data_IF_739962275913
#
_entry.id   IF_739962275913
#
_cell.length_a   1.000
_cell.length_b   1.000
_cell.length_c   1.000
_cell.angle_alpha   90.00
_cell.angle_beta   90.00
_cell.angle_gamma   90.00
#
_symmetry.space_group_name_H-M   'P 1'
#
loop_
_entity.id
_entity.type
_entity.pdbx_description
1 polymer ?
#
# COMPACT_ATOMS: atom_id res chain seq x y z
N UNK A 1 35.50 -24.42 43.42
CA UNK A 1 35.11 -25.24 42.45
C UNK A 1 34.73 -24.51 40.99
N UNK A 2 35.80 -24.27 39.90
CA UNK A 2 35.66 -25.05 38.93
C UNK A 2 34.81 -24.88 37.79
N UNK A 3 34.98 -23.93 36.88
CA UNK A 3 34.40 -23.39 35.68
C UNK A 3 35.60 -24.54 34.64
N UNK A 4 34.77 -25.12 34.51
CA UNK A 4 34.99 -26.39 33.05
C UNK A 4 34.80 -25.85 31.68
N UNK A 5 36.48 -25.36 31.29
CA UNK A 5 36.49 -24.79 29.99
C UNK A 5 37.41 -26.28 29.17
N UNK A 6 36.39 -26.69 28.52
CA UNK A 6 37.08 -27.72 27.09
C UNK A 6 37.56 -27.31 26.34
N UNK A 7 38.81 -27.73 26.57
CA UNK A 7 39.66 -27.41 25.72
C UNK A 7 39.71 -28.82 24.52
N UNK A 8 39.66 -28.53 22.62
CA UNK A 8 39.81 -29.33 21.92
C UNK A 8 40.71 -28.40 20.54
N UNK A 9 41.99 -28.13 21.25
CA UNK A 9 43.06 -28.20 19.78
C UNK A 9 44.26 -29.10 20.08
N UNK A 10 44.30 -30.21 19.86
CA UNK A 10 45.47 -31.07 19.70
C UNK A 10 45.86 -31.39 18.29
N UNK A 11 47.65 -30.85 18.46
CA UNK A 11 48.15 -30.82 16.93
C UNK A 11 49.96 -31.12 17.61
N UNK A 12 50.40 -30.97 18.59
CA UNK A 12 51.90 -31.47 18.44
C UNK A 12 53.09 -30.40 17.51
N UNK A 13 53.70 -30.22 18.59
CA UNK A 13 54.99 -29.26 18.48
C UNK A 13 55.92 -30.52 17.48
N UNK A 14 56.84 -30.08 16.67
CA UNK A 14 58.13 -30.02 17.02
C UNK A 14 58.63 -29.85 15.15
N UNK A 15 60.04 -28.80 15.47
CA UNK A 15 60.64 -28.87 14.52
C UNK A 15 61.67 -27.52 13.98
N UNK A 16 62.27 -26.99 15.07
CA UNK A 16 63.36 -25.88 14.80
C UNK A 16 64.00 -26.76 14.26
N UNK A 17 64.94 -26.40 12.73
CA UNK A 17 66.03 -27.04 11.81
C UNK A 17 66.83 -25.45 11.86
N UNK A 18 68.00 -25.72 12.14
CA UNK A 18 69.29 -25.07 12.32
C UNK A 18 69.92 -24.55 11.29
N UNK A 19 70.17 -23.75 10.54
CA UNK A 19 71.25 -23.33 9.51
C UNK A 19 72.26 -24.34 9.77
N UNK A 20 72.69 -25.35 8.79
CA UNK A 20 73.78 -25.73 8.27
C UNK A 20 74.52 -25.00 7.16
N UNK A 21 75.71 -24.52 7.82
CA UNK A 21 77.03 -23.25 6.38
C UNK A 21 77.48 -24.70 5.58
N UNK A 22 77.31 -25.22 4.46
CA UNK A 22 78.40 -25.88 3.86
C UNK A 22 79.34 -25.08 3.21
N UNK A 23 80.03 -24.89 3.20
CA UNK A 23 81.26 -24.15 2.47
C UNK A 23 81.94 -25.09 1.55
N UNK A 24 81.34 -25.44 0.39
CA UNK A 24 82.09 -26.33 -0.01
C UNK A 24 82.38 -25.29 -1.83
N UNK A 25 83.45 -24.66 -2.07
CA UNK A 25 84.20 -24.68 -3.37
C UNK A 25 83.67 -25.24 -4.55
N UNK A 26 83.24 -24.25 -5.10
CA UNK A 26 82.63 -24.38 -6.53
C UNK A 26 82.81 -23.25 -7.84
N UNK A 27 84.30 -23.11 -7.98
CA UNK A 27 85.02 -22.22 -8.79
C UNK A 27 84.08 -20.97 -9.47
N UNK A 28 84.45 -20.18 -9.24
CA UNK A 28 84.44 -18.80 -10.07
C UNK A 28 84.71 -18.83 -11.57
N UNK A 29 83.70 -19.20 -12.09
CA UNK A 29 84.08 -19.29 -13.63
C UNK A 29 83.05 -17.60 -13.98
N UNK A 30 84.65 -17.43 -14.48
CA UNK A 30 85.12 -15.88 -15.58
C UNK A 30 84.54 -16.87 -16.83
N UNK A 31 83.88 -15.83 -17.49
CA UNK A 31 84.16 -15.71 -18.99
C UNK A 31 82.51 -16.69 -19.51
N UNK A 32 81.30 -16.38 -19.34
CA UNK A 32 80.56 -16.29 -20.48
C UNK A 32 81.04 -15.26 -22.24
N UNK A 33 81.62 -15.75 -22.66
CA UNK A 33 82.36 -15.32 -23.70
C UNK A 33 80.89 -14.25 -24.51
N UNK A 34 80.44 -13.15 -24.26
CA UNK A 34 80.18 -12.42 -25.67
C UNK A 34 80.00 -13.02 -27.12
N UNK A 35 79.11 -14.20 -27.13
CA UNK A 35 79.31 -14.46 -28.81
C UNK A 35 78.89 -13.46 -29.26
N UNK A 36 79.66 -12.65 -30.15
CA UNK A 36 79.33 -11.91 -30.89
C UNK A 36 78.73 -12.89 -32.22
N UNK A 37 77.88 -13.82 -31.92
CA UNK A 37 77.15 -14.53 -33.25
C UNK A 37 76.23 -13.50 -33.16
N UNK A 38 74.94 -13.42 -34.25
CA UNK A 38 74.01 -12.85 -34.98
C UNK A 38 72.77 -13.42 -33.75
N UNK A 39 72.48 -12.70 -32.82
CA UNK A 39 71.00 -13.56 -31.88
C UNK A 39 69.94 -13.23 -33.09
N UNK A 40 69.29 -14.52 -33.19
CA UNK A 40 68.38 -14.19 -34.20
C UNK A 40 67.07 -13.80 -33.45
N UNK A 41 66.54 -12.72 -33.38
CA UNK A 41 65.46 -12.22 -32.48
C UNK A 41 64.58 -13.08 -32.57
N UNK A 42 63.56 -13.09 -31.60
CA UNK A 42 61.95 -13.81 -31.96
C UNK A 42 61.03 -12.86 -32.43
N UNK A 43 60.49 -13.68 -32.41
CA UNK A 43 59.06 -12.96 -33.30
C UNK A 43 57.82 -12.48 -32.05
N UNK A 44 57.49 -11.52 -32.40
CA UNK A 44 56.61 -11.23 -31.60
C UNK A 44 55.41 -11.28 -31.84
N UNK A 45 54.47 -12.47 -31.17
CA UNK A 45 53.00 -12.89 -31.23
C UNK A 45 52.14 -12.04 -30.68
N UNK A 46 52.00 -10.59 -31.30
CA UNK A 46 51.24 -9.33 -31.05
C UNK A 46 49.78 -9.52 -32.00
N UNK A 47 48.62 -9.78 -31.64
CA UNK A 47 47.12 -9.88 -32.07
C UNK A 47 46.60 -8.59 -32.31
N UNK A 48 46.86 -7.41 -33.23
CA UNK A 48 45.91 -6.36 -33.58
C UNK A 48 44.59 -6.26 -33.15
N UNK A 49 43.63 -7.25 -33.77
CA UNK A 49 42.36 -7.53 -33.84
C UNK A 49 41.75 -8.04 -32.16
N UNK A 50 42.26 -8.47 -31.68
CA UNK A 50 42.15 -9.12 -30.51
C UNK A 50 41.30 -8.11 -29.16
N UNK A 51 41.65 -7.34 -28.97
CA UNK A 51 41.31 -5.98 -28.45
C UNK A 51 39.95 -5.41 -28.98
N UNK A 52 40.31 -4.80 -29.96
CA UNK A 52 39.17 -4.16 -30.79
C UNK A 52 38.08 -4.84 -31.17
N UNK A 53 38.01 -6.31 -31.51
CA UNK A 53 36.74 -7.04 -31.62
C UNK A 53 36.14 -6.89 -30.62
N UNK A 54 36.77 -7.60 -29.53
CA UNK A 54 36.12 -7.50 -28.31
C UNK A 54 35.51 -6.05 -27.66
N UNK A 55 36.26 -4.85 -28.34
CA UNK A 55 35.92 -4.10 -27.49
C UNK A 55 34.57 -3.87 -28.66
N UNK A 56 34.16 -3.79 -29.57
CA UNK A 56 33.29 -3.46 -30.57
C UNK A 56 31.62 -4.37 -30.29
N UNK A 57 32.46 -5.56 -29.95
CA UNK A 57 30.84 -6.55 -29.12
C UNK A 57 30.52 -6.20 -28.01
N UNK A 58 31.67 -5.64 -26.94
CA UNK A 58 31.08 -5.12 -25.77
C UNK A 58 29.96 -4.52 -25.58
N UNK A 59 28.58 -4.34 -25.37
CA UNK A 59 27.46 -3.94 -25.14
C UNK A 59 27.30 -2.97 -24.16
N UNK A 60 28.03 -3.54 -22.55
CA UNK A 60 27.68 -3.11 -21.19
C UNK A 60 28.65 -2.71 -20.46
N UNK A 61 29.18 -1.55 -19.90
CA UNK A 61 30.01 -1.12 -18.93
C UNK A 61 30.59 -2.11 -18.68
N UNK A 62 30.45 -3.30 -17.86
CA UNK A 62 30.87 -4.25 -17.14
C UNK A 62 31.86 -4.84 -17.94
N UNK A 63 31.37 -5.06 -19.34
CA UNK A 63 32.40 -6.26 -19.85
C UNK A 63 33.29 -5.40 -20.98
N UNK A 64 32.69 -4.03 -21.56
CA UNK A 64 33.90 -3.16 -21.64
C UNK A 64 35.11 -3.55 -20.99
N UNK A 65 34.80 -3.11 -19.29
CA UNK A 65 35.58 -2.78 -18.10
C UNK A 65 36.14 -3.94 -18.04
N UNK A 66 36.42 -5.34 -18.56
CA UNK A 66 37.29 -6.80 -18.25
C UNK A 66 37.96 -6.69 -19.56
N UNK A 67 37.40 -5.90 -20.63
CA UNK A 67 38.57 -5.97 -21.87
C UNK A 67 39.56 -4.58 -21.75
N UNK A 68 39.01 -3.59 -20.81
CA UNK A 68 39.89 -2.79 -20.56
C UNK A 68 41.09 -3.24 -19.80
N UNK A 69 41.04 -3.95 -19.00
CA UNK A 69 41.88 -4.66 -18.08
C UNK A 69 43.02 -5.93 -18.94
N UNK A 70 42.02 -6.49 -19.92
CA UNK A 70 42.97 -7.00 -20.71
C UNK A 70 43.91 -5.92 -21.77
N UNK A 71 43.30 -5.68 -22.41
CA UNK A 71 43.92 -4.36 -23.08
C UNK A 71 45.37 -3.74 -21.88
N UNK A 72 44.94 -3.19 -20.73
CA UNK A 72 46.11 -2.74 -19.82
C UNK A 72 47.07 -4.02 -19.67
N UNK A 73 46.93 -4.97 -19.88
CA UNK A 73 47.67 -6.46 -19.27
C UNK A 73 48.61 -6.77 -20.71
N UNK A 74 47.94 -6.89 -21.93
CA UNK A 74 48.86 -6.62 -23.38
C UNK A 74 49.72 -5.43 -23.25
N UNK A 75 49.71 -3.97 -22.51
CA UNK A 75 50.87 -3.41 -22.62
C UNK A 75 51.72 -3.54 -21.91
N UNK A 76 51.45 -4.08 -20.36
CA UNK A 76 52.45 -4.25 -19.51
C UNK A 76 53.38 -5.81 -20.29
N UNK A 77 52.54 -6.56 -21.06
CA UNK A 77 53.93 -7.20 -21.61
C UNK A 77 54.45 -6.96 -22.34
N UNK A 78 54.13 -6.46 -23.40
CA UNK A 78 54.64 -5.35 -24.27
C UNK A 78 55.81 -4.78 -23.85
N UNK A 79 55.28 -3.97 -22.59
CA UNK A 79 56.64 -3.49 -21.96
C UNK A 79 57.56 -4.06 -21.14
N UNK A 80 57.14 -5.66 -20.94
CA UNK A 80 58.25 -6.64 -20.47
C UNK A 80 59.19 -6.86 -21.74
N UNK A 81 58.68 -7.56 -22.94
CA UNK A 81 59.29 -7.95 -24.11
C UNK A 81 60.77 -7.23 -24.64
N UNK A 82 60.05 -5.24 -24.53
CA UNK A 82 61.01 -4.39 -24.51
C UNK A 82 62.61 -4.54 -23.79
N UNK A 83 61.72 -4.44 -22.20
CA UNK A 83 63.33 -4.80 -21.28
C UNK A 83 64.01 -5.83 -21.49
N UNK A 84 63.16 -7.40 -22.24
CA UNK A 84 64.22 -8.04 -22.31
C UNK A 84 65.31 -8.22 -23.41
N UNK A 85 64.87 -7.41 -24.51
CA UNK A 85 65.99 -7.15 -25.04
C UNK A 85 65.94 -8.19 -26.28
N UNK A 86 65.57 -9.41 -26.13
CA UNK A 86 64.96 -10.90 -27.18
C UNK A 86 64.03 -10.55 -28.23
N UNK A 87 63.83 -8.98 -28.35
CA UNK A 87 62.73 -8.84 -29.84
C UNK A 87 63.03 -7.53 -30.33
N UNK A 88 62.99 -7.47 -31.35
CA UNK A 88 62.80 -6.44 -32.45
C UNK A 88 62.39 -5.03 -31.66
N UNK A 89 63.23 -4.42 -31.20
CA UNK A 89 62.88 -3.34 -30.42
C UNK A 89 61.53 -2.14 -31.20
N UNK A 90 61.78 -2.06 -32.09
CA UNK A 90 61.16 -1.42 -33.39
C UNK A 90 59.52 -2.04 -33.31
N UNK A 91 59.65 -3.03 -33.68
CA UNK A 91 58.50 -3.70 -33.45
C UNK A 91 57.19 -4.25 -32.82
N UNK A 92 58.23 -4.36 -31.35
CA UNK A 92 57.66 -3.95 -29.45
C UNK A 92 56.81 -2.38 -29.59
N UNK A 93 58.07 -1.33 -29.78
CA UNK A 93 57.61 -0.13 -29.84
C UNK A 93 56.00 0.26 -30.59
N UNK A 94 56.21 -0.36 -31.92
CA UNK A 94 55.14 -0.36 -32.96
C UNK A 94 53.72 -0.85 -31.76
N UNK A 95 54.10 -2.16 -31.42
CA UNK A 95 52.72 -2.96 -30.66
C UNK A 95 52.48 -1.95 -29.68
N UNK A 96 53.31 -1.34 -28.78
CA UNK A 96 53.04 -1.26 -27.70
C UNK A 96 52.40 0.39 -27.97
N UNK A 97 52.49 1.23 -28.90
CA UNK A 97 52.05 2.32 -29.53
C UNK A 97 50.29 1.73 -29.97
N UNK A 98 50.01 0.77 -30.31
CA UNK A 98 48.86 0.30 -30.90
C UNK A 98 47.97 -0.17 -29.42
N UNK A 99 48.58 -0.97 -28.74
CA UNK A 99 48.32 -1.32 -27.64
C UNK A 99 47.49 -0.26 -26.40
N UNK A 100 48.36 0.55 -26.31
CA UNK A 100 48.16 1.89 -25.70
C UNK A 100 47.14 2.76 -26.17
N UNK A 101 46.77 3.22 -27.77
CA UNK A 101 45.47 3.54 -28.42
C UNK A 101 44.42 2.39 -28.06
N UNK A 102 44.69 0.96 -28.22
CA UNK A 102 43.25 0.60 -27.68
C UNK A 102 42.95 0.56 -25.87
N UNK A 103 43.75 0.48 -25.21
CA UNK A 103 43.26 1.15 -23.29
C UNK A 103 42.68 2.54 -23.72
N UNK A 104 43.11 3.60 -24.32
CA UNK A 104 42.31 4.56 -24.55
C UNK A 104 40.77 4.52 -24.87
N UNK A 105 40.69 3.41 -26.25
CA UNK A 105 39.50 3.51 -26.95
C UNK A 105 38.59 2.43 -25.83
N UNK A 106 39.29 1.64 -25.01
CA UNK A 106 38.59 0.92 -23.96
C UNK A 106 38.25 2.46 -22.87
N UNK A 107 39.46 2.23 -22.49
CA UNK A 107 38.88 3.37 -21.38
C UNK A 107 37.07 4.64 -21.55
N UNK A 108 37.53 5.28 -23.28
CA UNK A 108 36.06 5.90 -23.36
C UNK A 108 34.86 5.01 -23.68
N UNK A 109 34.75 3.96 -24.62
CA UNK A 109 33.77 3.07 -24.43
C UNK A 109 33.07 2.60 -23.17
N UNK A 110 34.02 2.23 -21.98
CA UNK A 110 33.89 1.72 -20.54
C UNK A 110 33.24 3.38 -20.30
N UNK A 111 33.69 4.56 -20.25
CA UNK A 111 32.94 5.94 -19.72
C UNK A 111 31.48 5.81 -19.95
N UNK A 112 31.03 5.83 -21.91
CA UNK A 112 30.41 6.16 -22.34
C UNK A 112 29.20 5.22 -22.44
N UNK A 113 29.41 3.58 -21.98
CA UNK A 113 28.08 2.99 -21.96
C UNK A 113 28.00 3.03 -20.70
N UNK A 114 28.84 3.17 -19.03
CA UNK A 114 28.67 3.86 -18.12
C UNK A 114 27.48 4.74 -18.07
N UNK A 115 27.69 6.03 -18.59
CA UNK A 115 26.62 7.10 -18.85
C UNK A 115 25.91 6.63 -19.53
N UNK A 116 25.98 5.99 -20.51
CA UNK A 116 24.31 5.62 -21.13
C UNK A 116 23.60 4.64 -20.28
N UNK A 117 24.00 3.96 -19.74
CA UNK A 117 23.32 2.74 -18.88
C UNK A 117 22.85 3.69 -17.20
N UNK A 118 23.84 4.87 -16.81
CA UNK A 118 22.93 5.63 -16.20
C UNK A 118 21.88 6.48 -16.36
N UNK A 119 21.66 6.63 -17.37
CA UNK A 119 20.83 7.77 -18.19
C UNK A 119 19.70 7.17 -18.23
N UNK A 120 19.72 5.73 -18.81
CA UNK A 120 18.86 4.84 -19.26
C UNK A 120 17.68 4.83 -17.62
N UNK A 121 18.78 4.34 -16.68
CA UNK A 121 18.05 4.15 -15.55
C UNK A 121 17.23 5.18 -15.23
N UNK A 122 17.94 6.09 -15.53
CA UNK A 122 17.02 7.42 -14.71
C UNK A 122 15.99 7.77 -15.31
N UNK A 123 16.08 7.86 -16.58
CA UNK A 123 14.53 7.76 -17.11
C UNK A 123 13.59 6.59 -16.60
N UNK A 124 13.83 5.34 -16.72
CA UNK A 124 13.18 4.29 -16.12
C UNK A 124 12.55 4.24 -15.03
N UNK A 125 13.56 5.40 -13.95
CA UNK A 125 12.92 5.22 -12.56
C UNK A 125 12.33 6.61 -12.41
N UNK A 126 12.19 7.45 -13.70
CA UNK A 126 11.75 8.93 -13.86
C UNK A 126 9.97 8.68 -13.92
N UNK A 127 10.26 7.70 -15.29
CA UNK A 127 8.65 6.87 -15.63
C UNK A 127 7.60 6.66 -14.60
N UNK A 128 8.72 5.74 -13.61
CA UNK A 128 8.03 4.85 -12.52
C UNK A 128 7.62 5.30 -11.77
N UNK A 129 8.03 6.43 -11.80
CA UNK A 129 7.36 7.44 -10.30
C UNK A 129 6.34 8.25 -10.87
N UNK A 130 6.82 8.45 -11.83
CA UNK A 130 5.34 9.22 -12.46
C UNK A 130 3.96 8.72 -12.60
N UNK A 131 4.38 7.39 -13.01
CA UNK A 131 3.42 6.12 -13.87
C UNK A 131 2.59 6.46 -11.54
N UNK A 132 3.74 5.92 -10.71
CA UNK A 132 2.98 5.70 -9.72
C UNK A 132 2.31 6.84 -9.19
N UNK A 133 2.78 7.97 -9.47
CA UNK A 133 2.16 9.45 -8.58
C UNK A 133 1.09 9.86 -9.29
N UNK A 134 0.57 9.59 -10.66
CA UNK A 134 -0.52 9.09 -11.34
C UNK A 134 -1.32 8.61 -10.89
N UNK A 135 -1.12 7.37 -10.62
CA UNK A 135 -2.09 6.30 -9.99
C UNK A 135 -2.31 6.75 -8.75
N UNK A 136 -1.43 6.83 -7.62
CA UNK A 136 -2.46 7.57 -6.70
C UNK A 136 -2.98 9.07 -6.32
N UNK A 137 -2.38 9.73 -7.05
CA UNK A 137 -3.72 10.82 -7.64
C UNK A 137 -4.87 10.85 -7.94
N UNK A 138 -4.89 9.81 -8.42
CA UNK A 138 -6.41 8.78 -9.50
C UNK A 138 -6.74 8.27 -8.18
N UNK A 139 -6.41 7.58 -7.34
CA UNK A 139 -6.99 6.34 -6.27
C UNK A 139 -7.31 7.95 -5.27
N UNK A 140 -6.77 8.74 -5.28
CA UNK A 140 -7.14 10.05 -4.40
C UNK A 140 -8.22 10.78 -4.85
N UNK A 141 -8.22 10.75 -5.32
CA UNK A 141 -9.81 11.90 -6.50
C UNK A 141 -10.76 11.28 -6.74
N UNK A 142 -10.94 9.82 -6.92
CA UNK A 142 -12.03 8.61 -7.24
C UNK A 142 -12.99 8.54 -5.68
N UNK A 143 -11.64 8.11 -4.52
CA UNK A 143 -12.13 7.94 -3.41
C UNK A 143 -12.73 9.64 -2.72
N UNK A 144 -12.44 10.17 -3.23
CA UNK A 144 -12.88 12.00 -2.76
C UNK A 144 -13.86 12.04 -3.02
N UNK A 145 -14.38 11.68 -4.49
CA UNK A 145 -15.19 12.02 -4.71
C UNK A 145 -16.42 10.77 -4.42
N UNK A 146 -15.91 9.85 -4.34
CA UNK A 146 -17.18 8.66 -3.58
C UNK A 146 -17.62 9.18 -2.45
N UNK A 147 -16.71 9.85 -1.70
CA UNK A 147 -17.30 9.98 -0.54
C UNK A 147 -18.33 11.05 -0.22
N UNK A 148 -17.86 12.34 -1.02
CA UNK A 148 -18.89 13.21 -1.20
C UNK A 148 -19.75 13.19 -2.35
N UNK A 149 -19.93 12.33 -2.56
CA UNK A 149 -21.35 11.53 -3.34
C UNK A 149 -21.85 11.11 -2.12
N UNK A 150 -21.50 9.83 -1.55
CA UNK A 150 -22.15 9.09 -0.67
C UNK A 150 -22.85 9.87 0.73
N UNK A 151 -21.76 11.34 1.36
CA UNK A 151 -22.68 12.34 1.69
C UNK A 151 -23.50 12.72 1.48
N UNK A 152 -23.44 13.38 0.51
CA UNK A 152 -24.51 14.28 -0.37
C UNK A 152 -26.03 13.55 -0.48
N UNK A 153 -25.84 11.97 -1.16
CA UNK A 153 -27.06 11.33 -1.12
C UNK A 153 -27.86 11.11 0.21
N UNK A 154 -26.61 10.79 1.61
CA UNK A 154 -27.12 10.46 2.97
C UNK A 154 -27.70 11.47 3.12
N UNK A 155 -27.20 13.06 3.21
CA UNK A 155 -27.98 14.39 3.46
C UNK A 155 -28.75 14.73 2.76
N UNK A 156 -29.63 14.36 1.45
CA UNK A 156 -30.50 14.27 1.01
C UNK A 156 -31.63 13.12 0.96
N UNK A 157 -31.31 12.40 1.63
CA UNK A 157 -32.12 11.42 1.72
C UNK A 157 -32.67 11.48 3.46
N UNK A 158 -32.00 11.90 4.36
CA UNK A 158 -32.20 12.31 5.68
C UNK A 158 -33.28 13.99 5.89
N UNK A 159 -33.03 14.63 4.76
CA UNK A 159 -33.66 16.07 4.48
C UNK A 159 -35.20 15.17 4.14
N UNK A 160 -35.19 14.19 3.00
CA UNK A 160 -36.79 14.12 2.07
C UNK A 160 -37.70 12.98 3.50
N UNK A 161 -36.54 12.65 4.25
CA UNK A 161 -37.21 11.73 5.15
C UNK A 161 -38.34 12.93 6.38
N UNK A 162 -37.81 13.94 6.93
CA UNK A 162 -37.67 14.48 7.39
C UNK A 162 -39.11 15.64 7.01
N UNK A 163 -38.53 15.99 5.76
CA UNK A 163 -39.49 16.96 4.89
C UNK A 163 -41.24 15.42 4.98
N UNK A 164 -40.43 14.21 5.04
CA UNK A 164 -41.97 13.63 4.77
C UNK A 164 -42.62 13.23 5.92
N UNK A 165 -41.72 13.44 7.13
CA UNK A 165 -42.07 13.42 8.88
C UNK A 165 -42.84 14.57 9.42
N UNK A 166 -42.51 15.74 8.78
CA UNK A 166 -43.26 17.03 8.82
C UNK A 166 -44.87 17.28 8.49
N UNK A 167 -44.75 16.94 7.04
CA UNK A 167 -46.31 16.58 6.08
C UNK A 167 -46.89 15.81 7.18
N UNK A 168 -46.37 14.63 7.66
CA UNK A 168 -47.29 13.71 8.08
C UNK A 168 -47.88 13.75 9.38
N UNK A 169 -46.63 14.90 9.85
CA UNK A 169 -47.25 15.52 11.27
C UNK A 169 -48.26 16.79 11.32
N UNK A 170 -48.30 17.27 10.70
CA UNK A 170 -49.23 18.29 9.80
C UNK A 170 -50.74 17.87 9.62
N UNK A 171 -50.78 16.53 8.73
CA UNK A 171 -51.93 16.00 8.36
C UNK A 171 -52.62 15.39 9.82
N UNK A 172 -51.98 14.96 10.98
CA UNK A 172 -52.07 14.01 11.64
C UNK A 172 -52.98 15.52 12.82
N UNK A 173 -52.08 16.53 12.98
CA UNK A 173 -52.76 17.77 13.42
C UNK A 173 -53.70 18.44 13.32
N UNK A 174 -53.75 18.33 11.98
CA UNK A 174 -54.99 18.96 11.21
C UNK A 174 -56.28 17.90 11.63
N UNK A 175 -56.32 16.34 11.11
CA UNK A 175 -57.17 15.82 11.57
C UNK A 175 -57.52 15.80 13.32
N UNK A 176 -56.89 16.49 13.92
CA UNK A 176 -57.02 16.54 15.45
C UNK A 176 -57.94 17.70 15.30
N UNK A 177 -57.54 18.80 14.95
CA UNK A 177 -58.54 19.68 15.06
C UNK A 177 -59.44 19.75 14.53
N UNK A 178 -60.00 19.11 13.35
CA UNK A 178 -61.47 19.23 12.95
C UNK A 178 -62.01 18.45 13.64
N UNK A 179 -61.71 17.05 14.45
CA UNK A 179 -62.27 16.09 15.09
C UNK A 179 -62.81 17.16 16.17
N UNK A 180 -62.00 18.07 16.76
CA UNK A 180 -62.65 18.31 17.98
C UNK A 180 -63.38 19.90 17.66
N UNK A 181 -63.22 20.50 16.97
CA UNK A 181 -64.39 21.40 16.13
C UNK A 181 -65.37 20.73 15.44
N UNK A 182 -65.72 19.77 15.26
CA UNK A 182 -66.55 18.43 14.97
C UNK A 182 -67.29 18.42 16.23
N UNK A 183 -66.83 17.38 17.08
CA UNK A 183 -67.08 17.42 18.41
C UNK A 183 -68.15 19.08 19.57
N UNK A 184 -66.89 19.77 19.25
CA UNK A 184 -67.35 21.04 19.79
C UNK A 184 -69.05 21.70 18.97
N UNK A 185 -69.08 21.30 17.64
CA UNK A 185 -70.09 22.03 16.67
C UNK A 185 -71.63 20.85 17.54
N UNK A 186 -71.58 19.51 17.57
CA UNK A 186 -71.99 18.64 18.12
C UNK A 186 -72.81 19.16 19.35
N UNK A 187 -72.06 19.22 20.33
CA UNK A 187 -72.19 19.62 21.67
C UNK A 187 -72.62 21.21 21.77
N UNK A 188 -72.45 22.15 20.58
CA UNK A 188 -73.09 23.02 21.00
C UNK A 188 -74.67 23.24 20.19
N UNK A 189 -74.70 21.97 19.12
CA UNK A 189 -75.76 22.00 18.52
C UNK A 189 -76.85 21.49 20.13
N UNK A 190 -76.16 20.16 20.45
CA UNK A 190 -76.92 19.46 21.75
C UNK A 190 -77.39 20.25 22.88
N UNK A 191 -76.89 21.54 23.09
CA UNK A 191 -76.66 22.29 24.18
C UNK A 191 -78.00 23.17 24.17
N UNK A 192 -78.34 23.77 22.48
CA UNK A 192 -79.31 24.50 22.29
C UNK A 192 -80.38 23.76 22.21
N UNK A 193 -80.10 22.54 21.96
CA UNK A 193 -81.43 21.47 21.81
C UNK A 193 -81.95 21.71 23.26
N UNK A 194 -81.17 21.09 24.44
CA UNK A 194 -81.50 21.31 25.53
C UNK A 194 -82.19 22.65 26.51
N UNK A 195 -81.40 23.79 25.91
CA UNK A 195 -81.74 24.91 26.29
C UNK A 195 -83.32 25.45 25.78
N UNK A 196 -83.44 25.51 24.30
CA UNK A 196 -85.02 25.56 23.96
C UNK A 196 -85.66 24.55 24.28
N UNK A 197 -85.71 23.42 24.80
CA UNK A 197 -86.96 22.39 25.39
C UNK A 197 -86.74 23.20 26.51
N UNK A 198 -85.89 23.12 27.82
CA UNK A 198 -86.46 24.24 28.93
C UNK A 198 -87.14 25.15 28.69
N UNK A 199 -86.42 25.89 27.99
CA UNK A 199 -86.89 27.18 27.43
C UNK A 199 -88.53 27.05 27.28
N UNK A 200 -88.84 26.16 26.45
CA UNK A 200 -90.18 25.76 25.87
C UNK A 200 -91.31 25.46 27.19
N UNK A 201 -90.46 24.44 27.84
CA UNK A 201 -91.29 23.90 28.65
C UNK A 201 -90.96 24.99 30.49
N UNK A 202 -90.09 25.82 30.65
CA UNK A 202 -90.64 27.18 31.45
C UNK A 202 -91.20 28.70 30.67
N UNK A 203 -91.79 28.57 30.01
CA UNK A 203 -92.02 29.61 29.36
C UNK A 203 -93.43 29.60 29.67
N UNK A 204 -93.86 28.94 30.24
CA UNK A 204 -95.27 29.16 31.81
C UNK A 204 -95.17 28.53 33.11
N UNK A 205 -94.62 28.84 33.73
CA UNK A 205 -95.10 29.03 35.31
C UNK A 205 -93.24 30.11 35.73
N UNK A 206 -93.85 31.20 36.65
CA UNK A 206 -92.97 31.98 37.29
C UNK A 206 -93.12 31.25 38.86
N UNK A 207 -92.09 30.42 39.15
CA UNK A 207 -91.32 30.38 40.84
C UNK A 207 -90.25 30.51 40.91
N UNK A 208 -89.48 30.78 42.30
CA UNK A 208 -88.31 30.13 42.79
C UNK A 208 -87.40 29.23 42.77
N UNK A 209 -86.37 29.60 43.03
CA UNK A 209 -84.75 29.11 43.77
C UNK A 209 -84.54 27.69 43.50
N UNK A 210 -83.76 27.93 42.68
CA UNK A 210 -83.10 26.52 43.14
C UNK A 210 -81.85 26.80 42.23
N UNK A 211 -80.38 27.02 42.81
CA UNK A 211 -78.73 27.51 42.14
C UNK A 211 -78.88 26.12 42.33
N UNK A 212 -78.94 25.54 41.00
CA UNK A 212 -78.13 24.31 40.40
C UNK A 212 -77.01 24.51 40.75
N UNK A 213 -76.25 23.81 41.57
CA UNK A 213 -74.61 23.77 41.71
C UNK A 213 -74.28 22.95 40.33
N UNK A 214 -73.98 23.32 39.09
CA UNK A 214 -73.18 22.48 38.09
C UNK A 214 -72.18 21.82 38.89
N UNK A 215 -71.99 20.46 39.30
CA UNK A 215 -70.98 20.23 39.94
C UNK A 215 -69.25 20.01 38.89
N UNK A 216 -68.69 20.74 39.68
CA UNK A 216 -67.25 21.03 39.01
C UNK A 216 -66.77 20.01 38.92
N UNK A 217 -66.66 18.80 39.64
CA UNK A 217 -66.18 17.46 39.45
C UNK A 217 -66.31 16.60 38.51
N UNK A 218 -67.42 17.10 37.57
CA UNK A 218 -67.86 16.68 36.00
C UNK A 218 -66.89 17.28 34.93
N UNK A 219 -67.27 18.03 34.95
CA UNK A 219 -66.11 19.00 34.17
C UNK A 219 -64.59 19.06 34.28
N UNK A 220 -64.12 18.73 35.93
CA UNK A 220 -62.91 18.17 35.96
C UNK A 220 -62.23 16.90 35.62
N UNK A 221 -63.31 15.96 35.86
CA UNK A 221 -63.17 14.47 35.65
C UNK A 221 -63.24 14.50 33.70
N UNK A 222 -63.52 14.85 32.60
CA UNK A 222 -63.78 14.98 32.08
C UNK A 222 -62.58 15.95 30.84
N UNK A 223 -62.09 16.83 32.09
CA UNK A 223 -60.64 17.81 31.54
C UNK A 223 -59.72 17.04 31.36
N UNK A 224 -59.28 15.76 32.95
CA UNK A 224 -58.28 14.91 33.46
C UNK A 224 -58.33 13.91 32.34
N UNK A 225 -59.61 12.94 32.04
CA UNK A 225 -59.88 12.01 31.45
C UNK A 225 -58.83 12.46 29.58
N UNK A 226 -59.48 13.76 28.92
CA UNK A 226 -58.70 14.16 27.78
C UNK A 226 -57.55 14.39 28.16
N UNK A 227 -57.21 14.96 29.25
CA UNK A 227 -55.35 15.32 29.37
C UNK A 227 -54.78 13.66 29.58
N UNK A 228 -55.44 12.56 29.79
CA UNK A 228 -54.94 11.31 30.16
C UNK A 228 -54.75 10.54 28.51
N UNK A 229 -55.72 11.15 28.04
CA UNK A 229 -56.13 10.33 26.70
C UNK A 229 -55.19 10.99 25.76
N UNK A 230 -54.09 12.38 25.94
CA UNK A 230 -53.69 13.04 25.52
C UNK A 230 -52.00 12.25 25.91
N UNK A 231 -51.65 12.07 27.40
CA UNK A 231 -50.44 12.05 27.11
C UNK A 231 -50.57 10.27 26.89
N UNK A 232 -51.57 9.15 26.84
CA UNK A 232 -51.29 7.93 26.26
C UNK A 232 -51.12 7.87 24.77
N UNK A 233 -51.92 9.12 24.21
CA UNK A 233 -51.90 9.30 22.46
C UNK A 233 -50.40 9.40 21.95
N UNK A 234 -49.76 10.81 23.29
CA UNK A 234 -48.65 11.11 22.44
C UNK A 234 -47.47 9.74 22.69
N UNK A 235 -47.48 8.88 23.91
CA UNK A 235 -46.79 7.95 24.04
C UNK A 235 -47.08 6.86 23.20
N UNK A 236 -47.93 6.45 22.21
CA UNK A 236 -48.06 5.69 21.56
C UNK A 236 -47.76 6.09 19.89
N UNK A 237 -47.96 7.83 20.09
CA UNK A 237 -47.47 7.86 18.55
C UNK A 237 -45.62 8.02 18.72
N UNK A 238 -44.88 8.18 20.06
CA UNK A 238 -43.70 8.09 20.07
C UNK A 238 -43.10 6.30 20.14
N UNK A 239 -43.85 5.76 20.80
CA UNK A 239 -43.98 3.96 19.72
C UNK A 239 -43.63 3.72 18.60
N UNK A 240 -44.84 3.90 17.62
CA UNK A 240 -45.05 4.28 16.29
C UNK A 240 -44.12 4.74 15.84
N UNK A 241 -43.34 6.11 16.37
CA UNK A 241 -42.63 6.84 15.59
C UNK A 241 -41.13 5.82 15.37
N UNK A 242 -40.62 4.72 16.66
CA UNK A 242 -39.54 4.26 16.73
C UNK A 242 -39.75 2.83 15.82
N UNK A 243 -40.54 2.22 15.55
CA UNK A 243 -40.93 0.78 15.30
C UNK A 243 -41.00 0.77 13.65
N UNK A 244 -40.85 1.78 13.08
CA UNK A 244 -40.70 2.13 11.50
C UNK A 244 -39.42 2.46 11.13
N UNK A 245 -38.50 2.50 12.47
CA UNK A 245 -36.77 2.63 12.25
C UNK A 245 -35.83 1.51 12.42
N UNK A 246 -36.71 0.58 12.66
CA UNK A 246 -35.93 -0.73 12.76
C UNK A 246 -35.72 -1.91 11.48
N UNK A 247 -36.74 -1.52 10.54
CA UNK A 247 -36.68 -2.49 9.45
C UNK A 247 -35.96 -1.83 8.25
N UNK A 248 -34.63 -1.46 8.58
CA UNK A 248 -33.91 -1.07 7.55
C UNK A 248 -32.27 -1.51 7.53
N UNK A 249 -32.05 -2.13 8.78
CA UNK A 249 -30.54 -3.04 8.94
C UNK A 249 -30.67 -4.06 7.91
N UNK A 250 -30.86 -4.33 7.39
CA UNK A 250 -29.43 -5.69 6.18
C UNK A 250 -28.40 -5.93 6.61
N UNK A 251 -28.45 -6.90 7.37
CA UNK A 251 -26.99 -7.75 7.89
C UNK A 251 -26.03 -7.24 6.97
N UNK A 252 -24.66 -6.22 7.41
CA UNK A 252 -23.68 -6.03 6.97
C UNK A 252 -23.07 -7.55 8.24
N UNK A 253 -23.30 -8.52 7.94
CA UNK A 253 -21.88 -9.77 8.37
C UNK A 253 -20.83 -9.62 7.83
N UNK A 254 -20.25 -9.26 8.66
CA UNK A 254 -19.03 -9.12 8.95
C UNK A 254 -18.01 -10.77 8.97
N UNK A 255 -17.50 -10.75 8.37
CA UNK A 255 -16.12 -12.04 8.73
C UNK A 255 -15.02 -11.47 8.00
N UNK A 256 -14.59 -11.52 8.53
CA UNK A 256 -12.99 -11.38 9.47
C UNK A 256 -11.89 -11.80 8.77
N UNK A 257 -10.82 -11.77 8.96
CA UNK A 257 -9.51 -11.61 8.54
C UNK A 257 -8.96 -12.64 8.41
N UNK A 258 -8.01 -13.07 7.66
CA UNK A 258 -6.59 -13.71 8.08
C UNK A 258 -6.37 -15.23 6.54
N UNK A 259 -5.34 -14.32 6.09
CA UNK A 259 -3.92 -15.16 5.75
C UNK A 259 -4.04 -16.61 5.62
N UNK A 260 -4.01 -16.95 4.15
CA UNK A 260 -2.53 -17.45 3.96
C UNK A 260 -2.92 -18.56 2.42
N UNK A 261 -1.66 -18.76 1.68
CA UNK A 261 -1.46 -19.35 0.44
C UNK A 261 -1.59 -20.52 0.12
N UNK A 262 -1.32 -20.79 -1.37
CA UNK A 262 -1.58 -22.29 -2.03
C UNK A 262 -3.03 -23.15 -2.46
N UNK A 263 -3.25 -23.50 -3.40
CA UNK A 263 -2.37 -24.06 -4.92
C UNK A 263 -2.62 -25.40 -4.22
N UNK A 264 -3.32 -25.75 -5.65
CA UNK A 264 -3.37 -27.05 -5.83
C UNK A 264 -4.68 -28.33 -5.76
N UNK A 265 -5.40 -28.53 -6.62
CA UNK A 265 -5.62 -29.24 -7.10
C UNK A 265 -5.27 -31.29 -6.33
N UNK A 266 -6.48 -31.69 -5.75
CA UNK A 266 -6.85 -33.17 -5.56
C UNK A 266 -5.96 -33.94 -6.51
N UNK A 267 -5.92 -34.82 -5.68
CA UNK A 267 -5.49 -36.20 -5.98
C UNK A 267 -5.58 -37.64 -4.85
N UNK A 268 -5.92 -38.17 -5.06
CA UNK A 268 -5.78 -39.69 -4.74
C UNK A 268 -5.67 -39.73 -3.08
N UNK A 269 -6.28 -41.09 -2.93
CA UNK A 269 -6.14 -42.30 -2.51
C UNK A 269 -5.19 -42.59 -0.92
N UNK A 270 -5.97 -43.45 0.10
CA UNK A 270 -5.74 -44.61 0.44
C UNK A 270 -4.77 -44.47 1.48
N UNK A 271 -5.29 -44.96 3.13
CA UNK A 271 -4.10 -46.26 3.60
C UNK A 271 -3.85 -45.65 4.61
N UNK A 272 -4.08 -46.64 6.02
CA UNK A 272 -3.16 -47.11 7.24
C UNK A 272 -2.92 -46.75 8.26
N UNK A 273 -3.43 -46.64 9.24
CA UNK A 273 -2.27 -46.93 10.00
C UNK A 273 -2.39 -46.71 11.51
N UNK A 274 -3.51 -47.76 12.32
CA UNK A 274 -3.29 -47.70 14.09
C UNK A 274 -3.42 -46.89 15.26
N UNK A 275 -4.49 -47.11 15.94
CA UNK A 275 -4.85 -47.00 17.42
C UNK A 275 -3.79 -47.55 17.97
N UNK A 276 -3.45 -46.74 19.47
CA UNK A 276 -3.66 -47.29 20.75
C UNK A 276 -4.24 -48.08 21.40
#
# INVERSE_FOLDING_TARGET
MNLTVSNYFGGTMNGFSTATINTRNTGISKSSSFSTGKSTKKSLNYNAKQISSQLIRATKSRTAAAVLTKAKSTVNNLQHCLGTGEYDDSEVQIALAHAKRMVKCAQSKVSNLKQEENLQRKYEREKSAKEMQQKSEVKRRVHQKENDLKQKMATEEIQQVQKEKSRRQEIIRKRRMHRNEERSNINEADMKYLQNTMDYKHGGISTAAGAATVDLSYVGLQMSELQQMEAQTEAQMNAELNATADAGTVDTATCDSGSSAAAASFNGSVSSGSVL
#
